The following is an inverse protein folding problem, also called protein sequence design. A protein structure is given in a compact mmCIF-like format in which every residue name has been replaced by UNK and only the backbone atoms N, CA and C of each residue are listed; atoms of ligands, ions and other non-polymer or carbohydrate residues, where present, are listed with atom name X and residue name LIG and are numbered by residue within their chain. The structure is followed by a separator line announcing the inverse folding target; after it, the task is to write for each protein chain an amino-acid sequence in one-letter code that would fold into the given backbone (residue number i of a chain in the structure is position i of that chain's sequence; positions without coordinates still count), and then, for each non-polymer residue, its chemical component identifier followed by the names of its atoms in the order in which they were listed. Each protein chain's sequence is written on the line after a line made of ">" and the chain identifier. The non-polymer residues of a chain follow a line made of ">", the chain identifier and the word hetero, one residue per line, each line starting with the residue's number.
data_IF_659002472505
#
_entry.id   IF_659002472505
#
_cell.length_a   1.000
_cell.length_b   1.000
_cell.length_c   1.000
_cell.angle_alpha   90.00
_cell.angle_beta   90.00
_cell.angle_gamma   90.00
#
_symmetry.space_group_name_H-M   'P 1'
#
loop_
_entity.id
_entity.type
_entity.pdbx_description
1 polymer ?
#
# COMPACT_ATOMS: atom_id res chain seq x y z
N UNK A 1 -4.09 -4.46 -27.82
CA UNK A 1 -4.88 -3.12 -27.59
C UNK A 1 -5.68 -3.23 -26.32
N UNK A 2 -5.10 -2.18 -25.63
CA UNK A 2 -5.60 -2.34 -24.09
C UNK A 2 -7.10 -1.57 -23.97
N UNK A 3 -8.02 -2.46 -23.37
CA UNK A 3 -9.24 -1.88 -22.99
C UNK A 3 -9.04 -1.70 -21.82
N UNK A 4 -9.55 0.13 -22.09
CA UNK A 4 -9.44 1.07 -20.85
C UNK A 4 -10.73 1.06 -20.62
N UNK A 5 -11.46 0.84 -19.21
CA UNK A 5 -13.25 0.86 -19.31
C UNK A 5 -13.02 1.74 -17.83
N UNK A 6 -12.43 2.84 -18.12
CA UNK A 6 -12.91 4.24 -17.14
C UNK A 6 -13.13 3.77 -15.80
N UNK A 7 -13.02 2.66 -15.54
CA UNK A 7 -13.42 2.18 -13.62
C UNK A 7 -12.08 1.60 -13.65
N UNK A 8 -11.45 2.03 -12.14
CA UNK A 8 -10.47 1.86 -11.23
C UNK A 8 -11.05 0.43 -10.95
N UNK A 9 -9.34 -0.24 -10.08
CA UNK A 9 -9.57 -1.43 -9.66
C UNK A 9 -9.59 -1.88 -8.17
N UNK A 10 -10.36 -2.40 -7.35
CA UNK A 10 -10.06 -2.94 -6.06
C UNK A 10 -9.50 -3.79 -5.83
N UNK A 11 -8.78 -4.46 -4.69
CA UNK A 11 -7.82 -5.00 -4.33
C UNK A 11 -8.00 -6.64 -5.14
N UNK A 12 -9.40 -6.81 -4.89
CA UNK A 12 -9.79 -8.20 -5.68
C UNK A 12 -9.66 -8.05 -7.51
N UNK A 13 -9.70 -6.94 -7.88
CA UNK A 13 -9.33 -7.22 -9.53
C UNK A 13 -8.00 -7.16 -9.38
N UNK A 14 -7.43 -6.35 -9.12
CA UNK A 14 -5.72 -6.19 -8.40
C UNK A 14 -5.18 -7.65 -8.59
N UNK A 15 -6.19 -8.70 -7.61
CA UNK A 15 -5.35 -9.74 -7.30
C UNK A 15 -5.42 -10.43 -8.34
N UNK A 16 -6.44 -10.88 -9.02
CA UNK A 16 -6.79 -11.07 -10.10
C UNK A 16 -6.58 -11.15 -11.32
N UNK A 17 -5.84 -9.73 -11.37
CA UNK A 17 -4.66 -9.17 -12.51
C UNK A 17 -3.48 -10.16 -12.24
N UNK A 18 -2.93 -9.84 -11.14
CA UNK A 18 -1.86 -10.13 -10.45
C UNK A 18 -2.06 -11.98 -10.53
N UNK A 19 -2.92 -12.35 -10.12
CA UNK A 19 -2.62 -14.07 -10.54
C UNK A 19 -2.56 -14.07 -11.94
N UNK A 20 -3.91 -13.84 -13.03
CA UNK A 20 -3.28 -14.09 -14.08
C UNK A 20 -1.72 -13.65 -14.88
N UNK A 21 -0.92 -13.24 -14.90
CA UNK A 21 0.56 -13.07 -14.96
C UNK A 21 1.11 -14.49 -13.86
N UNK A 22 0.64 -14.88 -13.40
CA UNK A 22 1.21 -16.24 -12.95
C UNK A 22 1.54 -15.87 -11.35
N UNK A 23 1.39 -15.22 -10.46
CA UNK A 23 1.70 -14.61 -9.24
C UNK A 23 1.27 -14.85 -8.52
N UNK A 24 1.74 -15.40 -7.23
CA UNK A 24 0.73 -15.95 -5.85
C UNK A 24 0.47 -14.44 -5.11
N UNK A 25 -1.05 -13.99 -5.11
CA UNK A 25 -1.37 -12.63 -4.73
C UNK A 25 -2.38 -13.13 -3.89
N UNK A 26 -2.06 -12.00 -2.74
CA UNK A 26 -2.79 -11.57 -1.73
C UNK A 26 -3.64 -10.25 -1.79
N UNK A 27 -4.98 -9.70 -1.92
CA UNK A 27 -5.87 -9.18 -1.82
C UNK A 27 -6.15 -8.60 -0.38
N UNK A 28 -6.24 -7.46 0.05
CA UNK A 28 -7.46 -7.60 1.25
C UNK A 28 -7.94 -5.62 0.82
N UNK A 29 -9.25 -5.59 1.49
CA UNK A 29 -9.68 -4.20 0.93
C UNK A 29 -10.69 -4.36 2.23
N UNK A 30 -10.85 -3.01 3.15
CA UNK A 30 -11.62 -2.75 4.39
C UNK A 30 -12.85 -1.87 3.62
N UNK A 31 -12.60 -2.07 2.85
CA UNK A 31 -13.73 -0.83 2.12
C UNK A 31 -15.11 -0.99 2.00
N UNK A 32 -15.37 -1.54 3.16
CA UNK A 32 -17.06 -1.97 2.78
C UNK A 32 -17.83 -1.85 4.22
N UNK A 33 -16.38 -1.77 5.41
CA UNK A 33 -17.32 -1.85 6.97
C UNK A 33 -16.34 -0.43 7.45
N UNK A 34 -17.42 0.85 7.97
CA UNK A 34 -16.75 1.34 8.98
C UNK A 34 -15.84 1.67 9.72
N UNK A 35 -14.83 2.50 9.95
CA UNK A 35 -14.40 2.19 11.34
C UNK A 35 -15.02 1.91 12.39
N UNK A 36 -14.88 0.10 12.93
CA UNK A 36 -15.26 0.44 14.31
C UNK A 36 -14.59 0.28 15.55
N UNK A 37 -13.43 0.00 15.44
CA UNK A 37 -12.43 0.36 16.35
C UNK A 37 -11.17 -0.35 15.81
N UNK A 38 -10.00 0.51 16.37
CA UNK A 38 -8.47 -0.17 16.14
C UNK A 38 -8.76 -2.17 15.99
N UNK A 39 -9.39 -2.60 15.94
CA UNK A 39 -9.43 -4.14 15.49
C UNK A 39 -9.88 -4.45 14.14
N UNK A 40 -10.84 -2.96 13.63
CA UNK A 40 -10.96 -3.24 12.34
C UNK A 40 -9.98 -2.92 11.77
N UNK A 41 -8.85 -2.21 11.39
CA UNK A 41 -7.57 -1.73 10.68
C UNK A 41 -6.63 -3.35 11.03
N UNK A 42 -6.13 -3.58 9.20
CA UNK A 42 -5.19 -4.41 8.99
C UNK A 42 -4.22 -5.10 9.72
N UNK A 43 -3.56 -3.55 10.45
CA UNK A 43 -2.47 -3.48 11.37
C UNK A 43 -3.30 -2.33 12.44
N UNK A 44 -3.26 -2.89 13.46
CA UNK A 44 -4.26 -2.39 14.87
C UNK A 44 -2.72 -1.85 15.58
N UNK A 45 -1.74 -1.59 15.27
CA UNK A 45 -0.22 -0.78 16.05
C UNK A 45 0.43 -0.59 14.80
N UNK A 46 1.20 0.58 15.09
CA UNK A 46 2.16 0.95 13.95
C UNK A 46 3.15 -0.15 13.93
N UNK A 47 3.67 -0.86 15.02
CA UNK A 47 4.66 -1.49 14.70
C UNK A 47 4.24 -2.96 14.14
N UNK A 48 2.98 -3.49 14.18
CA UNK A 48 2.38 -4.67 13.09
C UNK A 48 2.24 -4.45 11.72
N UNK A 49 2.48 -2.79 11.77
CA UNK A 49 1.95 -2.49 10.48
C UNK A 49 3.83 -2.30 9.74
N UNK A 50 4.96 -1.81 10.34
CA UNK A 50 6.05 -2.21 10.10
C UNK A 50 6.54 -3.17 9.98
N UNK A 51 6.27 -4.55 11.26
CA UNK A 51 6.78 -5.45 10.97
C UNK A 51 6.28 -6.12 9.80
N UNK A 52 4.96 -5.87 8.82
CA UNK A 52 4.57 -6.55 7.83
C UNK A 52 5.45 -6.13 6.99
N UNK A 53 5.55 -4.48 6.77
CA UNK A 53 6.49 -4.22 5.68
C UNK A 53 7.93 -4.39 5.61
N UNK A 54 8.84 -4.92 7.03
CA UNK A 54 9.84 -5.02 6.94
C UNK A 54 9.74 -6.42 6.61
N UNK A 55 8.70 -7.24 6.58
CA UNK A 55 8.75 -8.89 6.35
C UNK A 55 8.65 -9.41 4.91
N UNK A 56 7.97 -8.42 4.23
CA UNK A 56 7.49 -8.41 3.00
C UNK A 56 8.75 -7.86 2.16
N UNK A 57 9.44 -6.71 2.73
CA UNK A 57 10.78 -6.38 2.02
C UNK A 57 11.86 -7.43 1.37
N UNK A 58 12.08 -8.12 3.01
CA UNK A 58 13.04 -9.74 3.69
C UNK A 58 12.46 -11.06 2.04
N UNK A 59 11.31 -10.38 1.80
CA UNK A 59 10.94 -11.36 0.71
C UNK A 59 11.63 -10.78 -1.21
N UNK A 60 11.55 -9.99 -0.73
CA UNK A 60 11.23 -8.99 -2.08
C UNK A 60 9.83 -9.17 -2.53
N UNK A 61 8.98 -9.12 -2.11
CA UNK A 61 8.02 -9.07 -2.23
C UNK A 61 7.05 -7.60 -2.24
N UNK A 62 6.36 -6.51 -3.46
CA UNK A 62 5.95 -5.87 -3.75
C UNK A 62 4.99 -5.47 -2.56
N UNK A 63 4.72 -4.34 -2.23
CA UNK A 63 3.55 -4.33 -1.81
C UNK A 63 2.32 -2.79 -1.91
N UNK A 64 1.46 -2.93 -3.57
CA UNK A 64 0.64 -2.76 -4.08
C UNK A 64 -0.40 -2.07 -2.61
N UNK A 65 -0.57 -0.73 -2.33
CA UNK A 65 -1.43 0.04 -1.64
C UNK A 65 -2.36 1.09 -2.51
N UNK A 66 -3.51 1.13 -1.89
CA UNK A 66 -4.21 2.26 -2.07
C UNK A 66 -4.58 3.24 -0.84
N UNK A 67 -4.36 4.38 -1.04
CA UNK A 67 -4.50 5.53 0.13
C UNK A 67 -4.73 6.67 -0.66
N UNK A 68 -5.48 7.55 0.82
CA UNK A 68 -6.13 8.44 1.01
C UNK A 68 -5.67 10.21 0.15
N UNK A 69 -4.71 10.17 -0.37
CA UNK A 69 -4.15 11.47 -1.18
C UNK A 69 -4.92 11.25 -2.76
N UNK A 70 -4.92 9.72 -2.76
CA UNK A 70 -5.66 9.86 -4.88
C UNK A 70 -6.49 9.27 -4.94
N UNK A 71 -7.35 8.69 -3.60
CA UNK A 71 -8.86 8.08 -3.60
C UNK A 71 -8.95 7.21 -5.14
N UNK A 72 -8.41 6.03 -5.48
CA UNK A 72 -8.57 5.11 -6.34
C UNK A 72 -7.12 5.34 -7.32
N UNK A 73 -5.77 5.72 -6.44
CA UNK A 73 -4.84 5.42 -7.41
C UNK A 73 -4.05 4.04 -6.28
N UNK A 74 -3.14 3.23 -7.51
CA UNK A 74 -2.00 2.12 -6.56
C UNK A 74 -0.74 2.97 -6.46
N UNK A 75 -0.05 2.87 -5.46
CA UNK A 75 1.54 2.89 -5.22
C UNK A 75 2.01 1.63 -4.73
N UNK A 76 3.03 1.84 -4.65
CA UNK A 76 3.79 0.17 -4.00
C UNK A 76 4.85 0.64 -3.29
N UNK A 77 4.76 0.28 -2.03
CA UNK A 77 6.01 0.03 -0.84
C UNK A 77 7.00 -0.77 -1.40
N UNK A 78 8.15 0.08 -1.61
CA UNK A 78 9.59 -0.52 -1.85
C UNK A 78 10.53 -0.76 -0.87
N UNK A 79 10.23 0.11 0.04
CA UNK A 79 11.28 0.64 1.01
C UNK A 79 10.95 0.94 2.41
N UNK A 80 11.45 0.81 3.20
CA UNK A 80 11.83 1.80 4.56
C UNK A 80 12.98 1.79 5.44
N UNK A 81 13.19 3.12 5.82
CA UNK A 81 14.31 3.26 6.30
C UNK A 81 13.96 4.09 7.60
N UNK A 82 14.72 3.43 8.65
CA UNK A 82 14.43 4.04 10.64
C UNK A 82 15.42 5.36 10.61
N UNK A 83 16.26 6.06 9.61
CA UNK A 83 16.95 6.77 9.18
C UNK A 83 18.30 6.55 10.52
N UNK A 84 18.14 5.17 11.12
CA UNK A 84 19.48 4.96 11.96
C UNK A 84 18.78 5.32 13.53
N UNK A 85 17.85 5.49 13.90
CA UNK A 85 17.38 6.06 15.58
C UNK A 85 16.11 4.87 15.41
N UNK A 86 15.63 5.00 17.05
CA UNK A 86 14.94 4.55 17.25
C UNK A 86 13.30 5.20 17.36
N UNK A 87 13.59 6.47 16.76
CA UNK A 87 12.02 7.16 17.13
C UNK A 87 11.24 7.27 15.82
N UNK A 88 10.04 6.72 15.87
CA UNK A 88 9.12 6.69 14.66
C UNK A 88 9.05 7.48 14.18
N UNK A 89 8.73 8.72 14.00
CA UNK A 89 8.61 9.59 13.72
C UNK A 89 9.73 10.08 12.68
N UNK A 90 11.22 9.33 12.30
CA UNK A 90 11.99 9.56 11.68
C UNK A 90 12.07 8.57 10.43
N UNK A 91 10.92 7.73 11.21
CA UNK A 91 10.61 6.40 9.62
C UNK A 91 10.35 6.92 8.42
N UNK A 92 10.56 6.69 7.49
CA UNK A 92 10.77 6.85 5.92
C UNK A 92 10.17 5.92 5.36
N UNK A 93 8.99 5.73 4.52
CA UNK A 93 8.68 4.79 3.33
C UNK A 93 9.23 4.78 2.15
N UNK A 94 9.11 4.03 0.88
CA UNK A 94 9.56 4.57 -0.09
C UNK A 94 8.70 3.82 -0.94
N UNK A 95 7.76 4.63 -2.28
CA UNK A 95 7.19 4.15 -2.47
C UNK A 95 7.21 4.26 -4.09
N UNK A 96 7.32 3.62 -4.95
CA UNK A 96 6.92 3.62 -6.09
C UNK A 96 5.76 3.93 -6.46
N UNK A 97 5.47 5.13 -7.69
CA UNK A 97 4.15 5.40 -8.15
C UNK A 97 4.12 5.78 -9.54
N UNK A 98 3.52 5.56 -10.22
CA UNK A 98 3.03 5.44 -11.48
C UNK A 98 2.77 7.16 -11.96
N UNK A 99 1.86 7.68 -11.00
CA UNK A 99 2.01 9.13 -11.02
C UNK A 99 2.81 10.02 -10.89
N UNK A 100 3.90 9.55 -10.29
CA UNK A 100 4.88 10.58 -9.49
C UNK A 100 4.56 11.87 -10.19
N UNK A 101 4.31 13.16 -9.53
CA UNK A 101 3.94 14.58 -9.85
C UNK A 101 4.23 15.39 -8.74
N UNK A 102 4.80 15.24 -7.48
CA UNK A 102 4.34 15.73 -6.21
C UNK A 102 5.05 16.04 -5.46
N UNK A 103 6.75 15.65 -5.77
CA UNK A 103 7.77 16.07 -5.01
C UNK A 103 8.72 17.07 -6.04
N UNK A 104 8.30 17.66 -7.41
CA UNK A 104 8.53 18.02 -8.69
C UNK A 104 9.67 16.95 -9.46
N UNK A 105 10.06 16.40 -9.29
CA UNK A 105 11.13 15.30 -9.74
C UNK A 105 10.38 13.95 -10.01
N UNK A 106 9.86 13.34 -11.55
CA UNK A 106 9.39 12.56 -11.54
C UNK A 106 10.42 11.67 -12.02
N UNK A 107 10.85 10.84 -11.02
CA UNK A 107 11.40 9.58 -10.99
C UNK A 107 10.83 8.27 -10.69
N UNK A 108 9.55 8.38 -10.24
CA UNK A 108 8.53 7.40 -10.53
C UNK A 108 8.82 6.95 -8.75
N UNK A 109 9.37 7.65 -8.18
CA UNK A 109 9.38 7.51 -6.72
C UNK A 109 8.84 8.40 -5.53
N UNK A 110 8.16 8.20 -4.56
CA UNK A 110 7.63 9.36 -3.52
C UNK A 110 8.09 8.73 -2.06
N UNK A 111 9.15 9.69 -1.35
CA UNK A 111 9.15 9.39 -0.02
C UNK A 111 8.11 9.92 0.63
N UNK A 112 7.31 9.14 2.01
CA UNK A 112 6.80 9.87 2.79
C UNK A 112 7.16 9.10 4.34
N UNK A 113 7.01 10.20 5.53
CA UNK A 113 7.48 9.76 7.19
C UNK A 113 6.05 8.72 6.86
N UNK A 114 6.69 7.77 7.98
CA UNK A 114 5.72 6.18 7.36
C UNK A 114 5.01 6.66 8.73
N UNK A 115 5.11 6.95 9.99
CA UNK A 115 4.10 7.54 10.86
C UNK A 115 2.77 8.86 10.59
N UNK A 116 3.10 8.89 9.42
CA UNK A 116 1.87 10.22 9.06
C UNK A 116 1.35 8.96 7.56
N UNK A 117 1.64 8.32 6.93
CA UNK A 117 1.26 7.45 6.39
C UNK A 117 0.43 6.47 6.94
N UNK A 118 1.07 6.02 7.85
CA UNK A 118 0.37 4.67 9.07
C UNK A 118 -1.50 4.76 9.06
N UNK A 119 -1.55 6.35 9.67
CA UNK A 119 -2.62 6.50 10.28
C UNK A 119 -4.05 7.16 8.83
N UNK A 120 -3.02 7.70 7.75
CA UNK A 120 -3.65 8.59 6.84
C UNK A 120 -4.45 7.25 6.17
N UNK A 121 -3.35 6.31 6.00
CA UNK A 121 -4.23 4.87 5.42
C UNK A 121 -5.49 4.38 5.55
N UNK A 122 -5.42 4.74 6.98
CA UNK A 122 -6.92 4.41 8.08
C UNK A 122 -7.57 5.62 8.64
N UNK A 123 -8.30 6.05 7.55
CA UNK A 123 -9.47 7.08 8.17
C UNK A 123 -10.66 6.00 8.13
N UNK A 124 -11.59 6.31 8.75
CA UNK A 124 -12.58 5.72 9.26
C UNK A 124 -13.73 6.43 8.92
N UNK A 125 -13.81 7.65 8.25
CA UNK A 125 -14.82 8.90 7.61
C UNK A 125 -15.37 8.38 6.32
N UNK A 126 -14.73 7.47 5.17
CA UNK A 126 -14.92 7.31 4.05
C UNK A 126 -15.34 5.74 3.42
N UNK A 127 -16.09 5.97 2.67
CA UNK A 127 -16.86 4.23 2.22
C UNK A 127 -15.75 3.30 1.34
N UNK A 128 -13.94 4.14 1.29
CA UNK A 128 -13.42 3.40 0.75
C UNK A 128 -11.56 3.53 0.93
N UNK A 129 -11.56 3.02 2.44
CA UNK A 129 -9.92 3.04 2.55
C UNK A 129 -9.82 1.95 3.26
N UNK A 130 -8.17 1.42 2.88
CA UNK A 130 -7.44 0.60 3.08
C UNK A 130 -7.85 -0.66 1.94
N UNK A 131 -6.82 -0.71 0.73
CA UNK A 131 -6.64 -1.68 0.03
C UNK A 131 -5.29 -1.95 -0.39
N UNK A 132 -4.83 -3.16 0.13
CA UNK A 132 -3.38 -3.87 -0.40
C UNK A 132 -3.57 -4.93 -1.56
N UNK A 133 -2.80 -5.33 -2.35
CA UNK A 133 -2.26 -6.46 -2.86
C UNK A 133 -1.27 -6.53 -2.91
N UNK A 134 -0.56 -8.06 -1.76
CA UNK A 134 0.75 -8.41 -2.08
C UNK A 134 0.78 -9.61 -2.79
N UNK A 135 1.95 -9.66 -3.37
CA UNK A 135 2.27 -10.66 -4.47
C UNK A 135 3.60 -11.05 -3.95
N UNK A 136 3.83 -12.83 -4.04
CA UNK A 136 5.46 -13.21 -4.29
C UNK A 136 6.28 -13.01 -5.43
N UNK A 137 7.33 -12.58 -5.15
CA UNK A 137 7.94 -12.48 -6.19
C UNK A 137 8.70 -13.49 -7.42
N UNK A 138 8.02 -15.23 -6.84
CA UNK A 138 8.10 -15.95 -7.42
C UNK A 138 6.68 -16.56 -8.62
N UNK A 139 7.32 -16.79 -9.57
CA UNK A 139 6.35 -17.02 -10.51
C UNK A 139 5.88 -18.81 -10.43
N UNK A 140 4.26 -18.94 -10.72
CA UNK A 140 3.74 -20.39 -10.55
C UNK A 140 3.70 -20.79 -12.01
#
# INVERSE_FOLDING_TARGET
>A
MATIYNVGVGATGLKKLVGSLGFVAEGRSYARDSFVNANSMLFPTYDKFINWVKTNLSKGTPMPISWRPHGGHWEVIIGYDNMGTDYIYDDVIVLADSHDTWDHYQDGYNTLPAALFYPQWYNGNFTYNQQYCIFDNKRV
#
